data_IF_012924234967
#
_entry.id   IF_012924234967
#
_cell.length_a   1.000
_cell.length_b   1.000
_cell.length_c   1.000
_cell.angle_alpha   90.00
_cell.angle_beta   90.00
_cell.angle_gamma   90.00
#
_symmetry.space_group_name_H-M   'P 1'
#
loop_
_entity.id
_entity.type
_entity.pdbx_description
1 polymer ?
#
# COMPACT_ATOMS: atom_id res chain seq x y z
N UNK A 1 -10.88 11.87 -12.03
CA UNK A 1 -10.20 11.13 -12.16
C UNK A 1 -9.67 10.94 -10.99
N UNK A 2 -9.61 10.05 -9.89
CA UNK A 2 -9.59 10.53 -8.34
C UNK A 2 -8.48 9.20 -8.97
N UNK A 3 -6.89 9.27 -8.90
CA UNK A 3 -5.88 8.28 -9.15
C UNK A 3 -5.83 7.23 -7.81
N UNK A 4 -5.60 5.69 -7.27
CA UNK A 4 -5.12 5.01 -6.77
C UNK A 4 -3.69 4.75 -6.85
N UNK A 5 -2.56 4.36 -6.18
CA UNK A 5 -1.37 3.70 -5.82
C UNK A 5 -1.81 2.58 -5.00
N UNK A 6 -0.99 1.44 -5.73
CA UNK A 6 -0.77 -0.06 -4.83
C UNK A 6 0.61 -0.21 -4.87
N UNK A 7 1.47 -0.12 -3.96
CA UNK A 7 2.50 -0.99 -3.96
C UNK A 7 2.51 -1.65 -3.18
N UNK A 8 3.29 -3.44 -3.74
CA UNK A 8 3.54 -4.40 -3.61
C UNK A 8 4.40 -4.66 -3.52
N UNK A 9 5.11 -6.36 -2.10
CA UNK A 9 6.61 -6.21 -2.52
C UNK A 9 7.18 -6.93 -3.34
N UNK A 10 8.10 -6.18 -3.75
CA UNK A 10 9.47 -6.39 -5.24
C UNK A 10 10.44 -5.53 -5.23
N UNK A 11 11.20 -5.73 -6.17
CA UNK A 11 11.68 -4.64 -6.59
C UNK A 11 11.19 -3.72 -7.36
N UNK A 12 11.23 -2.38 -6.13
CA UNK A 12 10.54 -1.34 -6.53
C UNK A 12 11.62 -0.01 -7.37
N UNK A 13 10.86 0.42 -8.58
CA UNK A 13 11.05 1.26 -9.71
C UNK A 13 11.71 2.75 -8.97
N UNK A 14 12.79 2.98 -9.35
CA UNK A 14 13.47 4.48 -8.51
C UNK A 14 12.33 5.34 -8.62
N UNK A 15 12.58 5.92 -7.46
CA UNK A 15 11.68 7.35 -7.13
C UNK A 15 11.35 8.44 -8.13
N UNK A 16 12.24 8.72 -8.23
CA UNK A 16 12.06 9.39 -9.13
C UNK A 16 11.56 9.10 -10.62
N UNK A 17 11.16 8.03 -10.98
CA UNK A 17 9.89 7.80 -12.38
C UNK A 17 8.55 7.62 -11.98
N UNK A 18 8.24 7.82 -10.76
CA UNK A 18 7.04 7.69 -10.13
C UNK A 18 6.92 9.45 -9.62
N UNK A 19 7.86 9.85 -8.66
CA UNK A 19 7.77 11.43 -8.65
C UNK A 19 6.91 12.53 -9.57
N UNK A 20 6.75 12.47 -10.08
CA UNK A 20 5.87 13.50 -10.85
C UNK A 20 4.72 12.75 -10.55
N UNK A 21 4.07 11.36 -10.20
CA UNK A 21 2.82 10.87 -10.26
C UNK A 21 1.95 11.48 -8.86
N UNK A 22 3.11 11.49 -8.08
CA UNK A 22 2.54 11.29 -6.07
C UNK A 22 1.56 12.17 -5.98
N UNK A 23 1.99 13.70 -6.41
CA UNK A 23 0.74 14.36 -6.48
C UNK A 23 -1.04 14.02 -6.43
N UNK A 24 -0.80 13.06 -8.11
CA UNK A 24 -2.20 13.19 -8.63
C UNK A 24 -2.54 11.92 -7.50
N UNK A 25 -2.08 11.03 -6.59
CA UNK A 25 -2.86 10.22 -6.13
C UNK A 25 -3.62 10.50 -5.00
N UNK A 26 -4.63 10.01 -4.88
CA UNK A 26 -5.43 10.60 -3.45
C UNK A 26 -5.62 9.34 -2.73
N UNK A 27 -5.57 8.47 -2.84
CA UNK A 27 -5.23 6.95 -2.06
C UNK A 27 -3.59 5.97 -2.47
N UNK A 28 -3.13 5.95 -1.09
CA UNK A 28 -2.09 5.31 -1.57
C UNK A 28 -2.47 4.20 -0.59
N UNK A 29 -1.96 2.87 -1.10
CA UNK A 29 -1.88 1.54 -0.16
C UNK A 29 -0.72 1.13 -0.69
N UNK A 30 -0.55 -0.07 0.53
CA UNK A 30 0.46 -0.58 0.76
C UNK A 30 0.12 -2.56 0.91
N UNK A 31 0.68 -2.58 0.47
CA UNK A 31 0.37 -4.49 0.24
C UNK A 31 1.83 -5.36 1.10
N UNK A 32 1.86 -5.70 1.96
CA UNK A 32 2.94 -6.47 2.69
C UNK A 32 4.50 -5.70 2.72
N UNK A 33 5.54 -6.03 2.28
CA UNK A 33 6.76 -5.37 1.96
C UNK A 33 6.65 -4.27 1.11
N UNK A 34 5.74 -3.38 0.40
CA UNK A 34 5.47 -2.67 -0.63
C UNK A 34 5.00 -1.28 1.15
N UNK A 35 4.87 -1.79 1.82
CA UNK A 35 5.28 -0.47 3.07
C UNK A 35 6.52 0.32 3.59
N UNK A 36 7.67 -0.77 2.85
CA UNK A 36 8.68 -0.46 2.76
C UNK A 36 9.08 0.53 2.00
N UNK A 37 8.93 -0.05 0.52
CA UNK A 37 8.88 1.20 -0.44
C UNK A 37 8.03 2.36 -0.67
N UNK A 38 7.33 2.32 -0.10
CA UNK A 38 6.09 4.03 0.24
C UNK A 38 6.93 4.43 1.51
N UNK A 39 7.61 4.02 2.39
CA UNK A 39 8.22 4.51 3.28
C UNK A 39 9.67 5.16 2.80
N UNK A 40 10.83 4.67 2.03
CA UNK A 40 11.37 5.03 1.18
C UNK A 40 11.10 6.25 -0.06
N UNK A 41 9.98 6.22 -0.48
CA UNK A 41 9.97 6.87 -0.79
C UNK A 41 9.37 8.10 -0.24
N UNK A 42 9.22 8.09 1.00
CA UNK A 42 8.25 8.80 1.70
C UNK A 42 6.86 9.26 1.13
N UNK A 43 6.69 8.28 1.20
CA UNK A 43 4.92 8.28 0.74
C UNK A 43 3.86 8.11 1.87
N UNK A 44 3.03 8.38 2.66
CA UNK A 44 2.34 8.02 3.42
C UNK A 44 1.07 7.27 3.11
N UNK A 45 1.23 5.96 3.08
CA UNK A 45 -0.05 4.96 2.89
C UNK A 45 -1.33 5.54 3.90
N UNK A 46 -2.43 5.53 3.03
CA UNK A 46 -3.69 5.70 3.52
C UNK A 46 -4.34 4.48 4.45
N UNK A 47 -3.96 3.15 3.20
CA UNK A 47 -4.05 1.80 3.57
C UNK A 47 -3.02 1.19 3.42
N UNK A 48 -3.00 -0.13 4.50
CA UNK A 48 -1.80 -0.84 4.55
C UNK A 48 -2.70 -2.45 4.80
N UNK A 49 -2.25 -3.44 3.83
CA UNK A 49 -2.76 -4.49 3.62
C UNK A 49 -1.82 -5.81 3.71
N UNK A 50 -2.33 -6.60 4.28
CA UNK A 50 -1.48 -7.80 4.20
C UNK A 50 -1.48 -8.78 5.56
N UNK A 51 -0.74 -9.79 5.71
CA UNK A 51 -0.64 -10.14 7.03
C UNK A 51 0.34 -10.10 7.92
N UNK A 52 1.53 -8.88 7.41
CA UNK A 52 2.51 -8.26 7.60
C UNK A 52 3.83 -9.25 8.38
N UNK A 53 3.71 -10.69 7.98
CA UNK A 53 4.77 -11.51 7.81
C UNK A 53 6.02 -11.44 7.41
N UNK A 54 5.98 -10.84 5.93
CA UNK A 54 7.22 -10.48 5.10
C UNK A 54 7.78 -8.86 5.26
N UNK A 55 7.24 -8.16 6.47
CA UNK A 55 7.82 -7.00 6.84
C UNK A 55 9.33 -7.14 7.27
N UNK A 56 10.45 -6.33 6.76
CA UNK A 56 11.56 -6.70 7.18
C UNK A 56 11.77 -5.66 8.36
N UNK A 57 10.87 -4.31 8.31
CA UNK A 57 10.54 -3.66 9.49
C UNK A 57 9.33 -3.36 9.78
N UNK A 58 8.69 -4.42 10.69
CA UNK A 58 7.47 -4.02 11.28
C UNK A 58 6.95 -2.84 12.23
N UNK A 59 7.88 -2.39 13.13
CA UNK A 59 7.86 -1.00 13.24
C UNK A 59 7.44 0.13 12.39
N UNK A 60 7.43 0.05 11.25
CA UNK A 60 7.18 1.19 10.04
C UNK A 60 5.83 1.40 10.42
N UNK A 61 4.85 0.09 10.80
CA UNK A 61 3.24 0.22 11.31
C UNK A 61 3.00 1.20 12.46
N UNK A 62 3.90 1.52 13.33
CA UNK A 62 3.91 2.64 14.18
C UNK A 62 3.98 3.63 13.79
N UNK A 63 4.47 4.12 12.33
CA UNK A 63 5.18 5.46 11.89
C UNK A 63 3.77 5.45 11.11
N UNK A 64 2.56 5.39 10.69
CA UNK A 64 1.43 5.51 10.32
C UNK A 64 0.18 5.90 11.10
N UNK A 65 -0.14 5.73 12.30
CA UNK A 65 -0.83 6.01 12.96
C UNK A 65 -2.58 5.81 12.15
N UNK A 66 -2.70 6.86 11.37
CA UNK A 66 -3.80 7.17 10.58
C UNK A 66 -4.05 6.06 9.28
N UNK A 67 -2.97 5.73 9.22
CA UNK A 67 -3.35 4.60 7.79
C UNK A 67 -4.19 3.52 8.59
N UNK A 68 -5.07 2.93 7.78
CA UNK A 68 -6.47 2.20 7.65
C UNK A 68 -4.82 0.66 8.02
N UNK A 69 -5.01 -0.23 8.60
CA UNK A 69 -4.70 -1.80 8.58
C UNK A 69 -5.42 -2.58 8.23
N UNK A 70 -5.48 -3.31 7.30
CA UNK A 70 -6.03 -4.55 7.21
C UNK A 70 -5.76 -5.63 7.01
N UNK A 71 -5.70 -6.44 8.19
CA UNK A 71 -4.83 -7.95 8.23
C UNK A 71 -5.36 -8.74 7.17
N UNK A 72 -4.82 -9.52 6.09
CA UNK A 72 -5.17 -10.79 5.61
C UNK A 72 -5.42 -12.12 6.54
N UNK A 73 -6.40 -12.46 6.58
CA UNK A 73 -6.65 -13.85 7.50
C UNK A 73 -6.05 -15.20 6.15
N UNK A 74 -4.74 -15.61 6.83
CA UNK A 74 -4.27 -17.09 5.78
C UNK A 74 -4.96 -17.87 5.25
N UNK A 75 -6.55 -17.82 5.49
CA UNK A 75 -7.58 -19.09 5.21
C UNK A 75 -8.73 -18.67 4.27
N UNK A 76 -8.07 -16.92 4.22
CA UNK A 76 -9.03 -16.81 2.34
C UNK A 76 -7.96 -17.10 1.73
N UNK A 77 -8.84 -17.47 -0.08
CA UNK A 77 -7.77 -17.31 -0.83
C UNK A 77 -7.55 -16.01 -2.03
N UNK A 78 -7.75 -15.36 -0.92
CA UNK A 78 -7.77 -13.90 -1.70
C UNK A 78 -6.32 -12.84 -1.66
N UNK A 79 -5.45 -13.14 -2.51
CA UNK A 79 -3.97 -12.42 -2.24
C UNK A 79 -4.35 -11.40 -1.91
N UNK A 80 -2.95 -10.56 -1.21
CA UNK A 80 -2.50 -9.20 -0.91
C UNK A 80 -2.77 -8.03 -1.74
N UNK A 81 -2.36 -8.43 -3.00
CA UNK A 81 -2.94 -7.35 -3.79
C UNK A 81 -4.33 -7.26 -4.21
N UNK A 82 -5.13 -9.01 -4.58
CA UNK A 82 -6.68 -8.46 -4.89
C UNK A 82 -7.37 -7.97 -3.62
N UNK A 83 -6.71 -8.15 -2.34
CA UNK A 83 -7.15 -7.47 -1.56
C UNK A 83 -7.20 -5.84 -1.40
N UNK A 84 -5.71 -5.39 -1.86
CA UNK A 84 -5.80 -3.90 -1.63
C UNK A 84 -6.22 -3.17 -2.81
N UNK A 85 -6.48 -4.24 -4.63
CA UNK A 85 -6.76 -3.22 -5.05
C UNK A 85 -8.94 -3.50 -4.85
N UNK A 86 -9.42 -4.27 -4.34
CA UNK A 86 -10.79 -4.43 -3.82
C UNK A 86 -11.11 -3.20 -2.82
N UNK A 87 -10.18 -3.14 -2.04
CA UNK A 87 -10.14 -2.20 -0.73
C UNK A 87 -10.05 -0.94 -1.14
N UNK A 88 -9.01 -0.45 -2.26
CA UNK A 88 -8.92 1.29 -2.80
C UNK A 88 -9.91 1.09 -3.46
N UNK A 89 -11.04 0.14 -4.29
CA UNK A 89 -11.90 0.15 -5.20
C UNK A 89 -13.73 0.51 -4.49
N UNK A 90 -13.22 -0.26 -2.68
CA UNK A 90 -14.77 0.16 -1.85
C UNK A 90 -14.66 1.47 -1.57
N UNK A 91 -13.75 2.10 -1.38
CA UNK A 91 -13.38 3.66 -0.85
C UNK A 91 -13.65 4.43 -1.63
N UNK A 92 -14.28 4.50 -2.56
CA UNK A 92 -14.70 5.26 -3.71
C UNK A 92 -13.80 5.26 -4.56
N UNK A 93 -12.67 5.47 -4.85
CA UNK A 93 -11.74 5.68 -5.63
C UNK A 93 -11.59 4.65 -7.40
N UNK A 94 -12.25 5.14 -8.22
CA UNK A 94 -12.42 4.70 -9.26
C UNK A 94 -10.90 4.68 -10.06
N UNK A 95 -10.23 4.03 -10.86
CA UNK A 95 -9.08 4.00 -11.28
C UNK A 95 -8.48 5.82 -12.18
#
# INVERSE_FOLDING_TARGET
MDKALLVIGGEAPPRSALAPLFSSFRAVCAADSGLEVLHDWGLDPTLIVGDMDSLTRPELLTCYPEARIVRAERAKDETDTEMGIRLLAESGERE
#
